data_IF_522419217944
#
_entry.id   IF_522419217944
#
_cell.length_a   1.000
_cell.length_b   1.000
_cell.length_c   1.000
_cell.angle_alpha   90.00
_cell.angle_beta   90.00
_cell.angle_gamma   90.00
#
_symmetry.space_group_name_H-M   'P 1'
#
loop_
_entity.id
_entity.type
_entity.pdbx_description
1 polymer ?
#
# COMPACT_ATOMS: atom_id res chain seq x y z
N UNK A 1 -11.43 -36.53 1.27
CA UNK A 1 -11.10 -35.86 2.11
C UNK A 1 -12.36 -34.93 1.93
N UNK A 2 -12.52 -34.38 2.92
CA UNK A 2 -13.77 -33.56 2.97
C UNK A 2 -13.27 -31.85 2.16
N UNK A 3 -14.03 -31.33 1.63
CA UNK A 3 -13.79 -30.26 0.71
C UNK A 3 -13.48 -29.25 1.65
N UNK A 4 -12.40 -28.37 1.74
CA UNK A 4 -11.99 -27.41 2.82
C UNK A 4 -13.71 -26.15 2.51
N UNK A 5 -14.08 -25.39 4.13
CA UNK A 5 -15.02 -24.52 3.66
C UNK A 5 -14.87 -23.32 2.56
N UNK A 6 -13.79 -22.91 2.65
CA UNK A 6 -13.41 -21.84 1.48
C UNK A 6 -13.37 -22.50 -0.02
N UNK A 7 -13.16 -23.94 -0.05
CA UNK A 7 -12.83 -24.35 -1.42
C UNK A 7 -14.38 -24.57 -1.73
N UNK A 8 -15.17 -24.88 -0.62
CA UNK A 8 -17.19 -24.82 -1.44
C UNK A 8 -17.26 -23.66 -1.38
N UNK A 9 -17.20 -22.72 -0.80
CA UNK A 9 -17.14 -21.41 -1.40
C UNK A 9 -16.72 -20.44 -2.12
N UNK A 10 -15.89 -21.29 -3.17
CA UNK A 10 -15.44 -20.97 -4.44
C UNK A 10 -16.19 -21.91 -5.26
N UNK A 11 -16.58 -23.03 -4.76
CA UNK A 11 -17.46 -24.08 -5.88
C UNK A 11 -18.67 -22.98 -6.28
N UNK A 12 -19.47 -23.12 -5.07
CA UNK A 12 -20.83 -22.24 -4.93
C UNK A 12 -20.63 -20.89 -5.51
N UNK A 13 -19.44 -20.02 -5.50
CA UNK A 13 -19.33 -18.94 -6.01
C UNK A 13 -19.64 -18.80 -7.68
N UNK A 14 -19.38 -19.70 -7.96
CA UNK A 14 -19.21 -19.79 -9.43
C UNK A 14 -20.61 -19.79 -10.09
N UNK A 15 -22.06 -20.60 -9.32
CA UNK A 15 -23.24 -20.40 -9.84
C UNK A 15 -24.10 -19.17 -9.05
N UNK A 16 -23.72 -19.19 -8.05
CA UNK A 16 -24.20 -17.69 -7.17
C UNK A 16 -24.97 -16.52 -7.83
N UNK A 17 -25.77 -16.18 -7.19
CA UNK A 17 -26.61 -14.72 -8.04
C UNK A 17 -25.43 -13.56 -7.98
N UNK A 18 -25.59 -12.58 -8.47
CA UNK A 18 -24.84 -11.29 -8.02
C UNK A 18 -24.66 -10.95 -7.04
N UNK A 19 -25.72 -10.84 -6.06
CA UNK A 19 -25.80 -10.49 -4.85
C UNK A 19 -25.31 -11.31 -4.05
N UNK A 20 -25.31 -12.39 -3.65
CA UNK A 20 -24.56 -13.58 -3.32
C UNK A 20 -23.09 -13.65 -3.49
N UNK A 21 -22.83 -13.58 -4.79
CA UNK A 21 -21.40 -13.72 -5.87
C UNK A 21 -20.65 -12.57 -4.63
N UNK A 22 -21.17 -11.39 -4.38
CA UNK A 22 -20.63 -10.34 -3.81
C UNK A 22 -19.92 -10.78 -2.27
N UNK A 23 -21.08 -11.37 -1.76
CA UNK A 23 -20.43 -11.75 0.08
C UNK A 23 -19.56 -13.05 0.01
N UNK A 24 -19.52 -14.18 -1.25
CA UNK A 24 -18.64 -15.03 -1.10
C UNK A 24 -17.30 -14.63 -1.58
N UNK A 25 -17.02 -13.50 -2.68
CA UNK A 25 -16.18 -12.54 -2.91
C UNK A 25 -15.23 -11.95 -1.60
N UNK A 26 -16.27 -10.91 -0.79
CA UNK A 26 -15.56 -10.84 0.47
C UNK A 26 -15.20 -11.86 1.18
N UNK A 27 -15.21 -12.90 1.29
CA UNK A 27 -15.42 -13.80 2.21
C UNK A 27 -13.70 -14.60 1.44
N UNK A 28 -13.77 -14.90 0.48
CA UNK A 28 -12.39 -15.73 -0.11
C UNK A 28 -11.32 -14.38 -0.55
N UNK A 29 -12.02 -12.82 -0.33
CA UNK A 29 -10.81 -11.87 -0.83
C UNK A 29 -9.96 -11.58 0.97
N UNK A 30 -10.54 -11.51 1.78
CA UNK A 30 -9.99 -11.08 2.89
C UNK A 30 -11.12 -12.21 4.57
N UNK A 31 -11.10 -13.08 4.55
CA UNK A 31 -11.92 -14.58 5.07
C UNK A 31 -11.46 -13.88 6.96
N UNK A 32 -10.31 -13.00 7.15
CA UNK A 32 -9.71 -12.51 8.61
C UNK A 32 -10.13 -11.69 8.96
N UNK A 33 -10.83 -10.58 7.96
CA UNK A 33 -11.72 -9.16 8.09
C UNK A 33 -13.13 -9.71 8.28
N UNK A 34 -14.14 -10.55 7.53
CA UNK A 34 -14.91 -11.58 7.59
C UNK A 34 -15.25 -11.98 9.11
N UNK A 35 -13.96 -12.29 10.02
CA UNK A 35 -14.25 -12.69 10.76
C UNK A 35 -14.32 -11.66 12.02
N UNK A 36 -14.12 -10.59 12.43
CA UNK A 36 -14.31 -9.37 13.01
C UNK A 36 -15.74 -8.69 12.54
N UNK A 37 -15.78 -8.39 11.14
CA UNK A 37 -17.06 -7.88 10.93
C UNK A 37 -18.67 -8.18 11.70
N UNK A 38 -19.24 -7.14 12.05
CA UNK A 38 -20.72 -7.29 12.38
C UNK A 38 -21.76 -7.91 11.01
N UNK A 39 -23.05 -8.44 11.20
CA UNK A 39 -24.00 -8.40 9.97
C UNK A 39 -24.22 -7.24 9.62
N UNK A 40 -24.03 -6.21 9.93
CA UNK A 40 -24.55 -4.61 9.50
C UNK A 40 -23.24 -4.08 8.35
N UNK A 41 -21.80 -4.28 9.05
CA UNK A 41 -20.43 -4.23 8.47
C UNK A 41 -20.45 -5.18 7.23
N UNK A 42 -20.93 -6.54 7.32
CA UNK A 42 -20.74 -6.88 6.11
C UNK A 42 -21.93 -6.82 5.35
N UNK A 43 -22.95 -6.71 5.39
CA UNK A 43 -24.01 -5.94 4.48
C UNK A 43 -23.92 -4.86 3.99
N UNK A 44 -23.16 -3.84 4.58
CA UNK A 44 -22.29 -2.84 3.84
C UNK A 44 -21.55 -3.17 2.84
N UNK A 45 -20.39 -3.53 3.10
CA UNK A 45 -19.65 -3.65 2.17
C UNK A 45 -19.84 -4.45 1.32
N UNK A 46 -20.72 -5.49 1.07
CA UNK A 46 -21.51 -6.54 -0.37
C UNK A 46 -22.33 -5.64 -0.56
N UNK A 47 -22.61 -4.82 -0.43
CA UNK A 47 -23.82 -3.94 -0.67
C UNK A 47 -25.08 -4.95 -0.85
N UNK A 48 -25.50 -5.14 0.51
CA UNK A 48 -26.38 -6.30 0.10
C UNK A 48 -27.12 -6.01 1.77
N UNK A 49 -28.01 -7.24 2.05
CA UNK A 49 -28.97 -7.11 3.48
C UNK A 49 -28.65 -8.07 4.64
N UNK A 50 -28.43 -7.64 5.89
CA UNK A 50 -28.48 -8.51 6.43
C UNK A 50 -29.41 -10.16 6.08
N UNK A 51 -30.70 -10.12 6.17
CA UNK A 51 -31.16 -11.65 5.64
C UNK A 51 -30.54 -12.00 4.60
N UNK A 52 -29.87 -11.08 3.48
CA UNK A 52 -29.06 -11.93 2.31
C UNK A 52 -27.78 -12.23 3.21
N UNK A 53 -26.93 -11.90 3.79
CA UNK A 53 -25.83 -12.54 4.93
C UNK A 53 -26.27 -13.66 5.12
N UNK A 54 -27.47 -13.77 6.47
CA UNK A 54 -28.02 -14.88 6.72
C UNK A 54 -28.54 -15.89 6.00
N UNK A 55 -29.06 -15.88 4.88
CA UNK A 55 -29.83 -16.67 3.50
C UNK A 55 -27.91 -17.73 2.97
N UNK A 56 -26.95 -16.64 2.82
CA UNK A 56 -25.90 -17.32 2.29
C UNK A 56 -24.90 -18.06 3.11
N UNK A 57 -24.80 -18.09 4.55
CA UNK A 57 -24.79 -18.25 5.51
C UNK A 57 -25.49 -19.72 6.30
N UNK A 58 -26.87 -19.84 5.71
CA UNK A 58 -27.19 -21.42 5.79
C UNK A 58 -27.31 -21.95 4.36
N UNK A 59 -27.32 -21.12 3.63
CA UNK A 59 -26.93 -22.30 2.01
C UNK A 59 -25.30 -22.94 2.14
N UNK A 60 -24.32 -22.14 3.38
CA UNK A 60 -22.99 -22.92 3.13
C UNK A 60 -23.26 -23.82 4.21
N UNK A 61 -24.51 -24.18 4.76
CA UNK A 61 -24.69 -25.32 5.76
C UNK A 61 -24.43 -24.82 7.21
N UNK A 62 -24.57 -23.96 7.37
CA UNK A 62 -24.51 -23.02 8.76
C UNK A 62 -25.93 -22.57 9.54
N UNK A 63 -26.18 -22.25 10.72
CA UNK A 63 -27.63 -21.62 11.39
C UNK A 63 -27.30 -20.11 11.42
N UNK A 64 -26.15 -19.57 11.38
CA UNK A 64 -25.81 -18.52 11.07
C UNK A 64 -24.48 -17.47 10.73
N UNK A 65 -24.32 -16.43 10.46
CA UNK A 65 -22.90 -15.83 10.92
C UNK A 65 -21.64 -15.75 12.26
N UNK A 66 -22.24 -16.36 13.22
CA UNK A 66 -21.40 -16.86 14.30
C UNK A 66 -20.88 -18.54 14.28
N UNK A 67 -21.31 -18.79 13.52
CA UNK A 67 -21.49 -20.47 13.18
C UNK A 67 -20.50 -20.47 12.40
N UNK A 68 -20.88 -19.61 11.28
CA UNK A 68 -19.96 -19.84 10.11
C UNK A 68 -18.34 -18.97 10.65
N UNK A 69 -18.80 -18.33 11.44
CA UNK A 69 -17.35 -17.31 11.65
C UNK A 69 -16.63 -18.06 12.25
N UNK A 70 -17.03 -19.49 13.53
CA UNK A 70 -16.65 -20.30 14.12
C UNK A 70 -15.81 -21.51 13.18
N UNK A 71 -16.73 -21.96 12.27
CA UNK A 71 -16.19 -23.05 10.84
C UNK A 71 -14.88 -22.44 10.52
N UNK A 72 -15.13 -20.43 9.90
CA UNK A 72 -14.13 -20.08 9.24
C UNK A 72 -12.76 -19.83 9.97
N UNK A 73 -13.07 -19.84 10.94
CA UNK A 73 -11.68 -19.08 11.95
C UNK A 73 -11.21 -20.81 12.36
N UNK A 74 -11.63 -21.81 12.67
CA UNK A 74 -10.91 -23.04 12.80
C UNK A 74 -10.40 -23.92 11.49
N UNK A 75 -10.71 -23.51 10.21
CA UNK A 75 -10.09 -23.38 8.92
C UNK A 75 -9.15 -22.75 8.87
N UNK A 76 -9.00 -21.49 8.89
CA UNK A 76 -7.73 -20.75 8.81
C UNK A 76 -6.73 -21.14 9.88
N UNK A 77 -7.41 -21.36 10.77
CA UNK A 77 -6.08 -22.36 12.24
C UNK A 77 -5.76 -23.08 11.87
N UNK A 78 -6.33 -24.25 10.89
CA UNK A 78 -5.75 -25.54 10.62
C UNK A 78 -5.00 -25.55 9.02
N UNK A 79 -5.32 -24.16 8.27
CA UNK A 79 -4.73 -24.10 6.82
C UNK A 79 -4.14 -23.16 6.30
N UNK A 80 -3.50 -22.38 7.40
CA UNK A 80 -2.45 -21.47 6.89
C UNK A 80 -1.27 -22.19 6.50
N UNK A 81 -0.74 -21.59 5.42
CA UNK A 81 0.73 -22.42 5.21
C UNK A 81 1.58 -21.30 6.35
N UNK A 82 2.82 -21.85 6.88
CA UNK A 82 3.87 -21.49 7.48
C UNK A 82 4.31 -20.61 6.45
N UNK A 83 3.96 -20.29 5.66
CA UNK A 83 5.06 -19.88 4.03
C UNK A 83 4.27 -18.67 3.69
N UNK A 84 2.91 -18.20 3.55
CA UNK A 84 2.47 -17.63 3.15
C UNK A 84 0.71 -17.54 3.65
N UNK A 85 0.13 -17.22 3.77
CA UNK A 85 -1.07 -16.74 4.42
C UNK A 85 -2.14 -16.92 3.32
N UNK A 86 -1.94 -16.97 2.21
CA UNK A 86 -2.93 -16.81 1.07
C UNK A 86 -2.78 -18.10 0.46
N UNK A 87 -1.76 -18.93 0.68
CA UNK A 87 -1.33 -20.28 -0.02
C UNK A 87 -1.08 -21.53 0.28
N UNK A 88 -2.05 -22.39 0.07
CA UNK A 88 -1.38 -23.45 1.11
C UNK A 88 -0.27 -24.67 0.38
N UNK A 89 0.18 -25.45 1.30
CA UNK A 89 1.74 -25.96 0.68
C UNK A 89 1.36 -26.87 -0.25
N UNK A 90 -0.09 -27.57 -0.73
CA UNK A 90 -0.05 -28.27 -1.51
C UNK A 90 -1.00 -27.88 -2.78
N UNK A 91 -0.73 -26.46 -2.80
CA UNK A 91 -1.31 -25.46 -4.18
C UNK A 91 -0.05 -25.57 -5.25
N UNK A 92 -0.75 -25.86 -6.51
CA UNK A 92 -0.25 -25.58 -6.95
C UNK A 92 0.95 -24.51 -7.98
N UNK A 93 1.80 -24.63 -8.93
CA UNK A 93 2.46 -23.59 -9.38
C UNK A 93 1.51 -22.23 -9.85
N UNK A 94 0.20 -22.61 -10.37
CA UNK A 94 -0.46 -21.61 -11.47
C UNK A 94 -1.83 -21.25 -10.67
N UNK A 95 -1.79 -21.69 -9.44
CA UNK A 95 -2.97 -21.61 -8.14
C UNK A 95 -2.15 -20.46 -7.55
N UNK A 96 -0.76 -20.69 -6.81
CA UNK A 96 -0.13 -19.47 -6.55
C UNK A 96 0.00 -18.36 -6.96
N UNK A 97 0.37 -18.00 -8.61
CA UNK A 97 0.69 -17.67 -9.37
C UNK A 97 -0.77 -16.48 -9.14
N UNK A 98 -1.78 -17.38 -8.98
CA UNK A 98 -3.18 -16.61 -9.45
C UNK A 98 -3.71 -15.98 -8.16
N UNK A 99 -3.46 -16.76 -7.19
CA UNK A 99 -3.40 -16.29 -5.88
C UNK A 99 -2.44 -14.77 -5.32
N UNK A 100 -1.57 -14.84 -5.54
CA UNK A 100 -0.43 -13.75 -5.19
C UNK A 100 -0.46 -11.87 -6.47
N UNK A 101 -0.88 -12.78 -7.15
CA UNK A 101 -1.57 -11.64 -8.58
C UNK A 101 -2.63 -10.84 -8.14
N UNK A 102 -3.53 -11.64 -7.52
CA UNK A 102 -4.82 -11.38 -7.26
C UNK A 102 -4.53 -10.70 -5.95
N UNK A 103 -3.93 -11.18 -4.81
CA UNK A 103 -3.65 -9.84 -3.73
C UNK A 103 -2.82 -8.46 -3.81
N UNK A 104 -1.74 -8.82 -4.88
CA UNK A 104 -1.45 -7.27 -5.19
C UNK A 104 -2.16 -6.39 -5.94
N UNK A 105 -2.87 -7.22 -6.52
CA UNK A 105 -3.95 -6.26 -7.63
C UNK A 105 -5.11 -5.73 -6.42
N UNK A 106 -5.27 -6.24 -5.39
CA UNK A 106 -6.01 -5.73 -4.56
C UNK A 106 -5.82 -4.97 -3.40
N UNK A 107 -4.37 -5.41 -3.57
CA UNK A 107 -3.07 -4.45 -2.49
C UNK A 107 -3.52 -2.89 -3.10
N UNK A 108 -3.03 -2.85 -4.25
CA UNK A 108 -2.88 -1.77 -5.19
C UNK A 108 -3.90 -0.39 -5.43
N UNK A 109 -4.80 -1.34 -5.59
CA UNK A 109 -6.38 -0.74 -5.52
C UNK A 109 -7.01 -0.25 -4.87
N UNK A 110 -6.51 -0.68 -3.47
CA UNK A 110 -7.21 -0.35 -2.58
C UNK A 110 -6.63 1.16 -1.96
N UNK A 111 -5.52 1.50 -2.47
CA UNK A 111 -4.61 2.73 -1.74
C UNK A 111 -5.62 4.00 -1.90
N UNK A 112 -6.52 4.35 -2.92
CA UNK A 112 -6.87 5.22 -3.18
C UNK A 112 -8.23 5.52 -1.99
N UNK A 113 -8.98 4.79 -1.71
CA UNK A 113 -9.71 4.49 -0.38
C UNK A 113 -9.15 4.37 0.95
N UNK A 114 -7.78 4.67 0.93
CA UNK A 114 -7.21 4.80 2.49
C UNK A 114 -6.93 6.35 2.66
N UNK A 115 -6.47 7.17 2.02
CA UNK A 115 -5.65 8.14 1.68
C UNK A 115 -6.49 9.06 1.48
N UNK A 116 -6.09 10.08 2.94
CA UNK A 116 -6.82 11.43 3.20
C UNK A 116 -6.82 12.68 2.14
N UNK A 117 -7.60 12.72 0.98
CA UNK A 117 -6.58 13.97 0.15
C UNK A 117 -6.48 15.53 0.60
N UNK A 118 -7.03 16.01 1.88
CA UNK A 118 -6.80 16.67 2.53
C UNK A 118 -5.38 16.88 2.52
N UNK A 119 -5.57 15.62 3.63
CA UNK A 119 -3.68 15.01 4.14
C UNK A 119 -2.60 15.15 3.50
N UNK A 120 -3.07 14.40 2.46
CA UNK A 120 -2.30 13.82 1.10
C UNK A 120 -1.30 15.53 0.28
N UNK A 121 -2.38 16.15 0.09
CA UNK A 121 -2.34 17.72 -0.29
C UNK A 121 -1.70 18.55 0.68
N UNK A 122 -1.97 18.33 1.66
CA UNK A 122 -0.83 18.66 2.61
C UNK A 122 0.59 18.67 2.82
N UNK A 123 0.76 17.19 2.82
CA UNK A 123 2.05 16.78 2.68
C UNK A 123 2.83 16.90 1.61
N UNK A 124 2.47 16.84 0.23
CA UNK A 124 2.62 17.82 -1.16
C UNK A 124 2.97 18.87 -0.94
N UNK A 125 2.61 19.91 -0.09
CA UNK A 125 2.93 21.27 -0.08
C UNK A 125 3.64 21.36 0.60
N UNK A 126 4.27 20.70 2.26
CA UNK A 126 5.60 20.81 2.52
C UNK A 126 6.63 20.28 1.97
N UNK A 127 6.44 19.20 1.52
CA UNK A 127 7.31 18.46 0.62
C UNK A 127 8.12 18.98 -0.32
N UNK A 128 7.47 20.11 -1.26
CA UNK A 128 7.15 20.74 -2.49
C UNK A 128 8.43 21.80 -2.27
N UNK A 129 7.62 22.78 -0.97
CA UNK A 129 8.51 24.09 -0.38
C UNK A 129 9.59 23.88 0.73
N UNK A 130 9.78 22.44 0.87
CA UNK A 130 11.13 22.13 1.33
C UNK A 130 12.11 22.57 1.48
N UNK A 131 13.45 23.36 1.80
CA UNK A 131 14.55 23.43 1.78
C UNK A 131 15.59 22.25 1.92
N UNK A 132 14.92 21.42 2.60
CA UNK A 132 15.54 19.53 3.05
C UNK A 132 14.54 19.19 3.22
N UNK A 133 14.56 17.60 2.87
CA UNK A 133 13.87 16.68 3.32
C UNK A 133 14.18 15.43 3.96
N UNK A 134 14.34 14.82 4.83
CA UNK A 134 15.29 13.87 5.43
C UNK A 134 14.03 12.83 5.19
N UNK A 135 14.46 11.44 5.20
CA UNK A 135 13.73 10.11 4.58
C UNK A 135 14.65 9.38 5.77
N UNK A 136 13.61 8.62 6.80
CA UNK A 136 13.41 8.21 7.73
C UNK A 136 13.09 5.91 7.50
N UNK A 137 13.49 5.45 7.51
CA UNK A 137 13.06 4.10 7.27
C UNK A 137 13.27 2.78 8.52
N UNK A 138 12.73 2.26 8.68
CA UNK A 138 13.27 0.79 10.02
C UNK A 138 12.82 -0.17 9.32
N UNK A 139 13.97 -1.14 9.52
CA UNK A 139 14.05 -2.52 8.90
C UNK A 139 13.84 -2.40 7.47
N UNK A 140 14.50 -3.72 6.65
CA UNK A 140 14.32 -3.67 5.34
C UNK A 140 13.64 -3.08 4.33
N UNK A 141 12.65 -3.68 4.36
CA UNK A 141 11.39 -3.16 3.71
C UNK A 141 11.18 -1.37 3.61
N UNK A 142 11.21 -0.81 4.83
CA UNK A 142 10.87 0.67 5.28
C UNK A 142 12.14 1.79 4.92
N UNK A 143 13.43 0.84 4.55
CA UNK A 143 14.96 1.50 3.99
C UNK A 143 14.82 1.29 2.61
N UNK A 144 14.34 0.21 2.10
CA UNK A 144 14.20 0.04 0.66
C UNK A 144 13.38 1.11 -0.06
N UNK A 145 12.38 1.61 0.61
CA UNK A 145 11.04 2.56 0.54
C UNK A 145 11.43 3.97 0.33
N UNK A 146 12.33 4.60 1.86
CA UNK A 146 12.67 5.76 1.80
C UNK A 146 14.21 5.81 0.62
N UNK A 147 15.18 4.87 0.84
CA UNK A 147 16.03 5.36 -0.14
C UNK A 147 15.51 5.60 -1.52
N UNK A 148 14.60 4.78 -2.21
CA UNK A 148 14.04 4.63 -3.35
C UNK A 148 12.98 5.96 -3.55
N UNK A 149 12.52 6.44 -2.47
CA UNK A 149 11.74 7.51 -2.35
C UNK A 149 12.78 9.22 -2.74
N UNK A 150 14.02 8.64 -2.05
CA UNK A 150 15.15 9.87 -1.90
C UNK A 150 15.48 9.76 -3.39
N UNK A 151 15.64 8.65 -3.80
CA UNK A 151 16.42 9.04 -5.58
C UNK A 151 15.21 9.60 -6.23
N UNK A 152 13.81 9.84 -5.87
CA UNK A 152 12.58 9.89 -6.66
C UNK A 152 12.53 11.42 -6.72
N UNK A 153 12.65 12.08 -4.97
CA UNK A 153 12.71 13.44 -4.96
C UNK A 153 14.07 13.98 -5.37
N UNK A 154 15.00 13.50 -5.31
CA UNK A 154 16.52 13.90 -5.93
C UNK A 154 16.12 14.38 -7.33
N UNK A 155 15.88 13.23 -8.29
CA UNK A 155 15.26 13.76 -9.55
C UNK A 155 14.56 15.13 -9.74
N UNK A 156 13.19 15.31 -9.07
CA UNK A 156 12.58 16.45 -9.27
C UNK A 156 13.53 17.85 -8.34
N UNK A 157 14.48 17.88 -8.31
CA UNK A 157 15.61 19.24 -7.85
C UNK A 157 15.82 19.57 -6.08
N UNK A 158 14.57 18.11 -5.50
CA UNK A 158 14.63 18.18 -4.44
C UNK A 158 16.04 18.08 -3.26
N UNK A 159 16.06 18.45 -2.03
CA UNK A 159 17.56 18.21 -1.60
C UNK A 159 16.53 17.05 -0.77
N UNK A 160 17.43 15.68 -1.14
CA UNK A 160 16.78 14.81 -0.31
C UNK A 160 17.32 13.84 0.44
N UNK A 161 17.73 13.56 1.54
CA UNK A 161 18.95 12.52 2.25
C UNK A 161 17.92 11.12 2.94
N UNK A 162 18.37 10.07 2.36
CA UNK A 162 18.14 9.09 3.46
C UNK A 162 19.09 8.46 4.53
N UNK A 163 18.46 8.29 5.63
CA UNK A 163 19.18 7.42 6.50
C UNK A 163 19.24 6.42 6.96
N UNK A 164 20.17 5.55 6.68
CA UNK A 164 20.50 4.18 7.30
C UNK A 164 20.32 4.06 8.38
N UNK A 165 21.14 4.65 9.05
CA UNK A 165 21.55 3.99 10.34
C UNK A 165 20.63 5.07 11.14
N UNK A 166 20.45 4.12 12.14
CA UNK A 166 19.50 4.94 13.61
C UNK A 166 20.61 6.18 14.10
N UNK A 167 21.28 5.98 14.70
CA UNK A 167 21.95 7.08 15.25
C UNK A 167 22.23 8.13 14.17
N UNK A 168 22.54 7.67 12.68
CA UNK A 168 22.86 8.80 11.91
C UNK A 168 21.42 9.39 11.90
N UNK A 169 20.08 8.67 11.96
CA UNK A 169 18.87 9.55 11.49
C UNK A 169 18.75 10.53 12.61
N UNK A 170 19.19 10.01 14.15
CA UNK A 170 19.33 11.11 15.26
C UNK A 170 19.68 12.56 15.38
N UNK A 171 20.93 11.52 14.67
CA UNK A 171 22.02 12.96 14.22
C UNK A 171 21.33 14.17 13.06
N UNK A 172 20.72 13.71 12.30
CA UNK A 172 19.98 14.25 11.14
C UNK A 172 18.99 15.07 11.71
N UNK A 173 18.17 14.17 12.50
CA UNK A 173 17.20 15.11 13.19
C UNK A 173 17.40 16.49 14.22
N UNK A 174 18.76 15.95 14.63
CA UNK A 174 19.24 17.50 15.91
C UNK A 174 19.57 18.41 14.80
N UNK A 175 20.04 18.11 13.27
CA UNK A 175 20.75 18.77 12.30
C UNK A 175 19.26 19.57 11.74
N UNK A 176 18.51 19.06 11.84
CA UNK A 176 17.07 19.70 11.01
C UNK A 176 17.16 21.22 10.83
N UNK A 177 16.85 22.06 10.33
CA UNK A 177 16.57 23.20 9.80
C UNK A 177 15.13 24.06 9.52
N UNK A 178 15.00 25.19 10.18
CA UNK A 178 12.80 25.81 9.60
C UNK A 178 12.71 25.08 8.57
N UNK A 179 11.97 25.06 8.56
CA UNK A 179 11.12 24.31 7.08
C UNK A 179 10.94 23.35 6.81
N UNK A 180 12.33 22.34 7.18
CA UNK A 180 12.32 21.13 7.24
C UNK A 180 11.38 19.90 7.01
N UNK A 181 11.57 19.37 6.32
CA UNK A 181 10.22 18.28 6.25
C UNK A 181 11.17 16.83 6.64
N UNK A 182 10.67 16.00 7.74
CA UNK A 182 11.11 14.66 7.59
C UNK A 182 9.93 13.37 7.21
N UNK A 183 10.09 12.39 5.84
CA UNK A 183 9.54 11.51 6.30
C UNK A 183 10.23 10.27 6.40
N UNK A 184 8.84 9.97 7.38
CA UNK A 184 9.59 8.80 8.47
C UNK A 184 8.54 7.69 7.43
N UNK A 185 8.96 6.40 7.41
CA UNK A 185 8.30 4.91 6.55
C UNK A 185 8.05 4.35 7.74
N UNK A 186 7.46 3.63 7.97
CA UNK A 186 7.03 2.26 8.34
C UNK A 186 5.81 1.26 8.45
N UNK A 187 5.76 0.11 8.21
CA UNK A 187 4.69 -0.14 8.09
C UNK A 187 3.81 -0.69 9.67
N UNK A 188 4.78 -1.65 10.46
CA UNK A 188 4.50 -1.77 11.81
C UNK A 188 4.70 -0.07 12.98
N UNK A 189 5.34 0.86 13.04
CA UNK A 189 4.88 2.39 12.95
C UNK A 189 5.85 1.93 14.58
N UNK A 190 5.88 1.11 15.16
CA UNK A 190 6.35 0.96 16.87
C UNK A 190 7.89 1.02 16.60
N UNK A 191 8.84 1.44 15.58
CA UNK A 191 10.20 0.94 16.20
C UNK A 191 10.67 1.81 17.59
N UNK A 192 10.94 2.00 18.20
CA UNK A 192 11.92 2.54 19.10
C UNK A 192 12.88 3.94 18.64
N UNK A 193 13.88 3.47 18.06
CA UNK A 193 14.88 4.09 17.32
C UNK A 193 14.40 5.01 16.36
N UNK A 194 12.92 5.00 15.65
CA UNK A 194 12.78 5.73 14.57
C UNK A 194 11.77 6.36 15.57
N UNK A 195 10.96 6.55 15.94
CA UNK A 195 9.84 7.07 16.95
C UNK A 195 10.96 8.54 17.27
N UNK A 196 12.22 7.69 18.06
CA UNK A 196 12.79 8.77 19.05
C UNK A 196 13.41 9.93 17.86
N UNK A 197 13.72 9.52 16.89
CA UNK A 197 14.45 10.54 15.78
C UNK A 197 13.95 11.09 15.00
N UNK A 198 12.38 10.70 14.89
CA UNK A 198 10.84 11.47 14.62
C UNK A 198 10.82 12.68 15.72
N UNK A 199 10.79 12.38 16.92
CA UNK A 199 10.86 12.92 17.91
C UNK A 199 11.53 14.60 17.91
N UNK A 200 13.31 13.78 18.13
CA UNK A 200 14.07 14.86 17.68
C UNK A 200 14.22 15.52 16.35
N UNK A 201 13.76 15.12 16.00
CA UNK A 201 13.52 16.03 14.24
C UNK A 201 12.37 16.98 14.56
N UNK A 202 10.95 16.83 15.01
CA UNK A 202 9.96 17.46 15.41
C UNK A 202 10.24 18.38 16.42
N UNK A 203 11.40 18.13 17.82
CA UNK A 203 12.09 19.27 18.56
C UNK A 203 12.46 20.33 17.70
N UNK A 204 13.16 20.21 17.09
CA UNK A 204 13.53 21.12 15.49
C UNK A 204 12.86 21.80 14.85
N UNK A 205 11.48 21.85 14.68
CA UNK A 205 10.79 22.31 14.13
C UNK A 205 10.22 22.10 12.59
N UNK A 206 10.63 20.44 12.84
CA UNK A 206 10.60 19.72 11.34
C UNK A 206 9.10 19.00 11.49
N UNK A 207 8.47 19.66 10.11
CA UNK A 207 7.12 18.79 9.80
C UNK A 207 7.18 17.21 9.63
N UNK A 208 6.84 16.79 10.20
CA UNK A 208 6.34 15.07 10.05
C UNK A 208 5.38 14.80 8.59
N UNK A 209 5.58 13.58 8.42
CA UNK A 209 5.26 12.96 6.99
C UNK A 209 5.29 11.52 7.30
N UNK A 210 4.44 11.03 7.69
CA UNK A 210 4.36 9.46 8.01
C UNK A 210 3.48 8.36 7.02
N UNK A 211 4.53 7.23 6.99
CA UNK A 211 4.04 6.54 5.59
C UNK A 211 3.76 4.85 6.62
N UNK A 212 2.62 5.07 6.97
CA UNK A 212 2.62 3.89 8.39
C UNK A 212 0.99 3.83 8.28
N UNK A 213 0.46 2.88 9.24
CA UNK A 213 -0.66 1.96 9.55
C UNK A 213 -1.40 3.21 10.52
N UNK A 214 -2.83 3.40 10.71
CA UNK A 214 -3.20 4.56 11.63
C UNK A 214 -3.19 3.57 13.11
N UNK A 215 -3.14 4.83 13.63
CA UNK A 215 -3.10 4.29 15.33
C UNK A 215 -2.13 3.94 15.69
N UNK A 216 -0.86 3.70 14.77
CA UNK A 216 0.74 3.10 15.18
C UNK A 216 0.84 4.10 16.24
N UNK A 217 2.01 4.36 16.81
CA UNK A 217 2.97 5.15 17.31
C UNK A 217 3.64 6.35 16.90
N UNK A 218 4.08 5.93 15.61
CA UNK A 218 4.35 6.91 14.63
C UNK A 218 3.33 7.83 13.74
N UNK A 219 2.06 6.80 13.56
CA UNK A 219 0.88 7.60 13.13
C UNK A 219 0.69 9.17 14.45
N UNK A 220 0.75 8.68 15.11
CA UNK A 220 0.29 9.65 16.66
C UNK A 220 1.48 10.98 16.39
N UNK A 221 2.48 11.00 15.87
CA UNK A 221 3.72 11.76 15.54
C UNK A 221 3.99 12.42 14.26
N UNK A 222 2.24 11.86 13.30
CA UNK A 222 2.78 12.73 12.04
C UNK A 222 2.47 14.26 12.33
N UNK A 223 2.57 15.79 11.48
CA UNK A 223 1.85 16.61 10.88
C UNK A 223 0.58 16.13 9.62
N UNK A 224 1.41 15.10 8.19
CA UNK A 224 1.02 14.17 7.88
C UNK A 224 0.79 12.90 7.67
N UNK A 225 -0.36 12.51 8.05
CA UNK A 225 -0.48 10.65 7.93
C UNK A 225 -1.11 10.33 6.49
N UNK A 226 0.22 9.80 6.00
CA UNK A 226 -0.36 8.60 4.79
C UNK A 226 -1.11 7.53 5.69
N UNK A 227 -2.01 7.18 6.25
CA UNK A 227 -2.87 5.84 6.79
C UNK A 227 -2.45 4.90 5.64
N UNK A 228 -2.19 3.98 5.89
CA UNK A 228 -1.68 2.63 5.21
C UNK A 228 -1.79 1.56 5.92
N UNK A 229 -3.30 0.43 5.45
CA UNK A 229 -3.55 -0.87 6.60
C UNK A 229 -3.64 -2.04 5.14
N UNK A 230 -2.95 -2.91 5.76
CA UNK A 230 -3.58 -4.41 4.78
C UNK A 230 -3.52 -4.65 5.70
N UNK A 231 -3.95 -5.93 5.83
CA UNK A 231 -4.59 -7.34 6.58
C UNK A 231 -3.30 -7.76 6.98
N UNK A 232 -3.12 -8.21 8.20
CA UNK A 232 -2.54 -8.70 8.88
C UNK A 232 -1.75 -10.12 8.25
N UNK A 233 -0.10 -10.25 8.35
CA UNK A 233 0.46 -11.47 7.81
C UNK A 233 0.41 -12.38 9.02
N UNK A 234 -0.13 -13.34 8.79
CA UNK A 234 1.08 -14.27 10.32
C UNK A 234 2.16 -14.83 10.25
N UNK A 235 2.49 -15.01 8.78
CA UNK A 235 3.58 -15.31 8.85
C UNK A 235 4.97 -14.29 8.95
N UNK A 236 4.52 -13.15 8.26
CA UNK A 236 5.62 -11.72 7.99
C UNK A 236 5.21 -10.81 8.46
N UNK A 237 4.79 -9.89 9.60
CA UNK A 237 4.23 -9.20 9.74
C UNK A 237 4.25 -7.67 9.07
N UNK A 238 5.37 -7.85 7.91
CA UNK A 238 5.57 -6.86 6.54
C UNK A 238 5.43 -7.67 5.17
N UNK A 239 4.15 -8.50 4.96
CA UNK A 239 4.08 -9.16 3.77
C UNK A 239 4.18 -7.90 2.12
N UNK A 240 4.07 -8.60 1.22
CA UNK A 240 3.98 -7.92 0.17
C UNK A 240 2.89 -7.17 -0.62
N UNK A 241 1.84 -7.47 0.58
CA UNK A 241 0.66 -6.18 0.30
C UNK A 241 1.10 -5.11 1.11
N UNK A 242 1.73 -4.66 2.04
CA UNK A 242 1.92 -3.78 2.70
C UNK A 242 3.54 -2.96 1.94
N UNK A 243 4.43 -3.61 1.59
CA UNK A 243 5.23 -3.56 0.44
C UNK A 243 4.52 -2.71 -0.78
N UNK A 244 3.65 -3.34 -1.82
CA UNK A 244 2.83 -2.84 -2.97
C UNK A 244 2.33 -1.77 -2.34
N UNK A 245 1.40 -1.79 -1.02
CA UNK A 245 0.57 -0.35 -0.92
C UNK A 245 1.37 0.61 -0.58
N UNK A 246 2.29 0.65 -0.05
CA UNK A 246 3.19 1.79 0.37
C UNK A 246 4.09 2.26 -0.95
N UNK A 247 4.51 1.66 -1.21
CA UNK A 247 5.03 1.72 -2.92
C UNK A 247 4.61 2.57 -3.94
N UNK A 248 2.73 1.90 -3.66
CA UNK A 248 1.80 3.25 -4.87
C UNK A 248 1.63 3.92 -4.13
N UNK A 249 1.61 4.26 -2.95
CA UNK A 249 1.17 5.86 -2.51
C UNK A 249 2.34 6.39 -1.95
N UNK A 250 4.10 5.61 -2.40
CA UNK A 250 5.02 6.84 -2.55
C UNK A 250 5.26 7.12 -4.06
N UNK A 251 4.79 6.04 -4.77
CA UNK A 251 4.73 6.90 -6.47
C UNK A 251 3.61 8.10 -6.38
N UNK A 252 1.90 7.56 -6.01
CA UNK A 252 0.98 8.77 -6.03
C UNK A 252 2.06 10.31 -5.45
N UNK A 253 2.51 10.17 -4.52
CA UNK A 253 3.16 11.21 -3.80
C UNK A 253 4.27 11.94 -4.45
N UNK A 254 5.06 11.35 -4.80
CA UNK A 254 6.26 11.22 -5.71
C UNK A 254 5.69 12.44 -7.26
N UNK A 255 4.67 11.58 -7.85
CA UNK A 255 3.61 12.59 -9.22
C UNK A 255 3.14 13.58 -8.47
N UNK A 256 2.59 13.78 -7.71
CA UNK A 256 1.65 14.96 -7.00
C UNK A 256 2.82 15.94 -6.56
N UNK A 257 4.01 16.05 -5.86
CA UNK A 257 5.16 16.51 -5.70
C UNK A 257 5.83 17.29 -7.28
N UNK A 258 5.97 16.56 -7.91
CA UNK A 258 6.44 16.69 -9.55
C UNK A 258 5.71 17.92 -9.78
N UNK A 259 4.31 17.63 -10.27
CA UNK A 259 3.20 17.96 -10.92
C UNK A 259 2.99 19.91 -9.71
N UNK A 260 3.22 19.57 -8.43
CA UNK A 260 3.69 20.77 -7.62
C UNK A 260 4.58 21.63 -7.90
N UNK A 261 5.78 21.21 -8.18
CA UNK A 261 6.97 22.15 -8.41
C UNK A 261 7.12 22.43 -9.75
N UNK A 262 6.17 21.36 -10.41
CA UNK A 262 5.86 22.58 -12.56
C UNK A 262 7.38 22.38 -13.33
N UNK A 263 7.37 23.31 -14.19
CA UNK A 263 8.09 23.24 -14.97
C UNK A 263 9.44 23.56 -14.30
N UNK A 264 9.69 23.32 -13.47
CA UNK A 264 11.82 22.98 -12.58
C UNK A 264 11.66 22.15 -12.20
N UNK A 265 10.30 21.13 -12.12
CA UNK A 265 10.96 19.83 -11.97
C UNK A 265 11.30 19.23 -13.53
N UNK A 266 10.29 19.14 -14.42
CA UNK A 266 10.57 18.84 -15.51
C UNK A 266 11.17 18.89 -16.05
N UNK A 267 12.12 20.22 -15.91
CA UNK A 267 13.54 20.73 -16.59
C UNK A 267 14.34 19.89 -16.12
N UNK A 268 14.58 19.60 -14.82
CA UNK A 268 15.50 18.51 -13.75
C UNK A 268 15.75 17.32 -14.71
N UNK A 269 14.13 16.78 -15.06
CA UNK A 269 14.11 15.39 -15.10
C UNK A 269 14.67 15.17 -16.91
N UNK A 270 14.34 16.29 -18.12
CA UNK A 270 14.73 16.16 -19.06
C UNK A 270 16.74 16.57 -18.98
N UNK A 271 16.80 17.62 -18.20
CA UNK A 271 18.56 17.34 -17.88
C UNK A 271 18.81 15.89 -17.86
N UNK A 272 18.17 15.17 -16.80
CA UNK A 272 19.06 13.82 -16.41
C UNK A 272 18.79 12.85 -17.70
N UNK A 273 17.54 13.29 -18.15
CA UNK A 273 17.90 11.86 -19.53
C UNK A 273 18.68 12.58 -20.27
N UNK A 274 18.81 13.69 -20.70
CA UNK A 274 19.96 13.78 -21.74
C UNK A 274 21.64 13.74 -21.21
N UNK A 275 21.51 13.70 -20.29
CA UNK A 275 22.98 13.54 -19.57
C UNK A 275 22.88 11.97 -20.20
N UNK A 276 22.17 11.01 -19.34
CA UNK A 276 22.28 9.80 -19.88
C UNK A 276 22.10 8.98 -21.16
N UNK A 277 21.33 10.05 -22.03
CA UNK A 277 21.67 9.55 -23.29
C UNK A 277 22.82 9.93 -24.42
N UNK A 278 23.13 11.41 -23.86
CA UNK A 278 24.90 11.57 -24.06
C UNK A 278 25.86 10.52 -23.65
N UNK A 279 25.56 9.78 -23.12
CA UNK A 279 26.52 8.80 -22.06
C UNK A 279 25.72 6.97 -22.37
N UNK A 280 25.06 7.37 -23.44
CA UNK A 280 24.99 5.36 -23.80
C UNK A 280 24.07 4.94 -22.75
N UNK A 281 23.32 5.76 -21.42
CA UNK A 281 22.72 4.99 -20.78
C UNK A 281 21.61 5.29 -20.90
N UNK A 282 20.24 4.43 -20.81
CA UNK A 282 18.93 4.50 -21.10
C UNK A 282 18.68 5.21 -22.59
N UNK A 283 19.40 5.20 -23.65
CA UNK A 283 18.94 5.81 -24.37
C UNK A 283 17.84 5.36 -25.28
N UNK A 284 17.00 4.29 -24.82
CA UNK A 284 16.15 3.82 -25.54
C UNK A 284 14.68 5.10 -25.49
N UNK A 285 14.64 5.90 -26.55
CA UNK A 285 12.98 7.24 -26.51
C UNK A 285 12.04 5.81 -26.94
N UNK A 286 10.98 6.35 -25.86
CA UNK A 286 9.81 6.16 -25.58
C UNK A 286 9.14 6.90 -25.79
N UNK A 287 7.80 7.17 -26.58
CA UNK A 287 6.97 8.67 -27.38
C UNK A 287 6.45 8.80 -25.61
N UNK A 288 6.20 9.81 -25.56
CA UNK A 288 5.03 10.33 -24.13
C UNK A 288 4.16 9.64 -24.76
N UNK A 289 3.16 8.96 -24.30
CA UNK A 289 1.80 9.06 -24.69
C UNK A 289 1.46 10.12 -24.04
N UNK A 290 0.56 10.67 -24.68
CA UNK A 290 -0.64 11.68 -23.82
C UNK A 290 -1.65 11.61 -23.19
N UNK A 291 -2.12 11.40 -22.34
CA UNK A 291 -3.18 10.44 -21.56
C UNK A 291 -4.57 11.54 -21.64
N UNK A 292 -4.42 12.59 -22.44
CA UNK A 292 -5.26 13.52 -22.83
C UNK A 292 -6.37 12.54 -23.95
N UNK A 293 -7.80 12.31 -23.00
CA UNK A 293 -8.67 11.30 -23.39
C UNK A 293 -8.95 11.75 -25.11
N UNK A 294 -8.68 10.65 -26.18
CA UNK A 294 -9.12 10.78 -27.75
C UNK A 294 -7.91 9.09 -28.16
N UNK A 295 -9.78 8.77 -28.41
CA UNK A 295 -8.93 7.31 -29.20
C UNK A 295 -7.70 6.75 -30.13
N UNK A 296 -7.40 5.57 -29.77
CA UNK A 296 -6.27 5.34 -30.41
C UNK A 296 -6.76 5.22 -31.98
N UNK A 297 -6.60 6.01 -32.78
CA UNK A 297 -6.39 5.81 -34.17
C UNK A 297 -5.87 5.03 -34.91
N UNK A 298 -5.83 3.91 -34.95
CA UNK A 298 -4.62 2.88 -35.84
C UNK A 298 -4.56 3.33 -36.63
N UNK A 299 -3.08 3.54 -37.16
CA UNK A 299 -2.23 4.54 -38.41
C UNK A 299 -2.31 2.83 -38.70
N UNK A 300 -2.21 2.19 -39.51
CA UNK A 300 -2.44 1.26 -40.30
C UNK A 300 -1.09 1.64 -41.34
N UNK A 301 -0.37 -0.01 -41.13
CA UNK A 301 0.93 -0.02 -42.56
C UNK A 301 0.25 0.25 -43.79
N UNK A 302 1.43 1.20 -43.96
CA UNK A 302 1.85 0.45 -45.69
C UNK A 302 2.69 1.80 -46.37
N UNK A 303 4.24 1.58 -46.13
CA UNK A 303 4.73 1.51 -47.84
C UNK A 303 6.22 1.51 -47.50
#
# INVERSE_FOLDING_TARGET
>A
MTPSLLQKIGEIRSDAPATRRAILDLILEDPDRVLEESFEQLAERSRSSVPTIMRTCRDLGFAGLREFKLALAQELALGGSPLHRRVNIEDAADEVVGKIARSAAASVSGVRGQLDMQVLDGAVAAIAAAPHVDLYGAGATSWFMANDLQARLFRLGLSANAWADYHLQQVAGAAQRPGGVVIAISHVGGMPSLLDAVDIARGQGAKVVAITRPGTALAAKADFLLGLSVPDDAVMHVGIDAYLTHLTAIEILTVLVAQRRGEPAVQRLQRAREAFQRHGIDATTHPLQSWDGGGISGGGRAS
#
